data_IF_680020512899
#
_entry.id   IF_680020512899
#
_cell.length_a   1.000
_cell.length_b   1.000
_cell.length_c   1.000
_cell.angle_alpha   90.00
_cell.angle_beta   90.00
_cell.angle_gamma   90.00
#
_symmetry.space_group_name_H-M   'P 1'
#
loop_
_entity.id
_entity.type
_entity.pdbx_description
1 polymer ?
#
# COMPACT_ATOMS: atom_id res chain seq x y z
N UNK A 1 -66.14 5.72 -9.43
CA UNK A 1 -64.98 6.68 -8.61
C UNK A 1 -63.76 5.91 -7.87
N UNK A 2 -63.37 5.02 -7.66
CA UNK A 2 -62.76 4.35 -6.54
C UNK A 2 -61.43 5.15 -6.10
N UNK A 3 -61.56 5.49 -4.49
CA UNK A 3 -60.67 5.50 -3.69
C UNK A 3 -59.44 5.38 -3.82
N UNK A 4 -57.86 5.96 -4.44
CA UNK A 4 -57.34 4.99 -4.05
C UNK A 4 -56.50 5.15 -2.84
N UNK A 5 -55.97 4.47 -2.08
CA UNK A 5 -55.15 4.59 -0.58
C UNK A 5 -53.67 4.69 -1.24
N UNK A 6 -53.21 5.05 -0.22
CA UNK A 6 -51.48 4.87 -0.23
C UNK A 6 -51.12 3.50 0.15
N UNK A 7 -50.20 3.17 -0.41
CA UNK A 7 -49.46 2.00 0.52
C UNK A 7 -48.71 2.27 1.81
N UNK A 8 -49.02 1.36 3.02
CA UNK A 8 -48.22 1.55 3.88
C UNK A 8 -47.04 1.46 3.78
N UNK A 9 -45.97 2.01 4.26
CA UNK A 9 -44.31 2.19 4.63
C UNK A 9 -44.11 0.49 5.10
N UNK A 10 -43.36 0.17 4.33
CA UNK A 10 -42.07 -1.03 4.53
C UNK A 10 -41.40 -0.79 5.96
N UNK A 11 -41.33 -2.10 6.47
CA UNK A 11 -40.58 -2.09 7.26
C UNK A 11 -39.23 -2.31 6.98
N UNK A 12 -38.20 -1.49 7.17
CA UNK A 12 -36.87 -1.66 7.01
C UNK A 12 -36.01 -2.24 8.19
N UNK A 13 -36.53 -2.76 9.34
CA UNK A 13 -36.09 -3.35 10.02
C UNK A 13 -36.24 -4.98 10.20
N UNK A 14 -35.68 -6.15 9.55
CA UNK A 14 -36.32 -7.24 9.44
C UNK A 14 -34.37 -7.86 10.16
N UNK A 15 -34.18 -8.39 11.93
CA UNK A 15 -32.90 -8.78 11.51
C UNK A 15 -32.06 -9.64 11.01
N UNK A 16 -33.09 -10.26 9.78
CA UNK A 16 -32.19 -11.68 8.65
C UNK A 16 -31.40 -11.28 8.34
N UNK A 17 -31.06 -9.49 7.74
CA UNK A 17 -29.92 -8.51 6.99
C UNK A 17 -28.57 -8.74 7.19
N UNK A 18 -28.46 -8.78 9.15
CA UNK A 18 -26.93 -9.06 9.34
C UNK A 18 -26.47 -9.83 9.02
N UNK A 19 -26.68 -10.90 9.01
CA UNK A 19 -26.22 -12.51 8.75
C UNK A 19 -25.32 -12.24 7.69
N UNK A 20 -26.02 -11.77 6.56
CA UNK A 20 -25.10 -12.16 5.32
C UNK A 20 -23.95 -11.71 5.06
N UNK A 21 -23.31 -10.16 5.74
CA UNK A 21 -22.76 -9.35 5.88
C UNK A 21 -21.30 -9.58 6.59
N UNK A 22 -21.85 -10.51 7.28
CA UNK A 22 -20.39 -11.07 8.44
C UNK A 22 -19.80 -12.47 7.76
N UNK A 23 -20.24 -13.41 6.83
CA UNK A 23 -19.47 -14.57 6.70
C UNK A 23 -18.59 -14.18 5.37
N UNK A 24 -19.01 -12.73 4.58
CA UNK A 24 -17.58 -12.25 4.09
C UNK A 24 -16.91 -11.86 4.16
N UNK A 25 -16.31 -11.33 5.38
CA UNK A 25 -15.43 -11.23 6.34
C UNK A 25 -14.39 -12.38 6.74
N UNK A 26 -14.47 -13.24 6.87
CA UNK A 26 -14.11 -14.23 7.64
C UNK A 26 -13.16 -15.78 6.23
N UNK A 27 -13.98 -15.14 5.56
CA UNK A 27 -13.15 -16.22 4.19
C UNK A 27 -11.84 -15.77 3.48
N UNK A 28 -11.64 -14.73 3.79
CA UNK A 28 -10.23 -13.95 2.41
C UNK A 28 -8.96 -13.58 3.49
N UNK A 29 -9.04 -14.60 4.80
CA UNK A 29 -7.35 -14.54 5.46
C UNK A 29 -6.60 -15.42 5.32
N UNK A 30 -6.67 -16.44 4.59
CA UNK A 30 -5.87 -17.55 4.14
C UNK A 30 -4.98 -17.66 2.94
N UNK A 31 -3.54 -17.61 4.10
CA UNK A 31 -2.44 -18.03 3.88
C UNK A 31 -1.80 -17.23 2.59
N UNK A 32 -1.03 -16.30 2.27
CA UNK A 32 0.45 -15.60 1.94
C UNK A 32 1.57 -15.51 2.64
N UNK A 33 1.93 -16.35 2.73
CA UNK A 33 3.65 -16.01 3.28
C UNK A 33 4.39 -15.98 1.98
N UNK A 34 4.73 -15.09 1.31
CA UNK A 34 5.98 -14.26 0.85
C UNK A 34 7.06 -13.30 1.47
N UNK A 35 8.15 -14.10 0.84
CA UNK A 35 9.45 -13.08 1.72
C UNK A 35 9.74 -11.92 0.72
N UNK A 36 9.37 -10.71 1.69
CA UNK A 36 9.87 -9.69 1.57
C UNK A 36 11.44 -9.39 1.12
N UNK A 37 10.94 -9.05 -0.47
CA UNK A 37 12.50 -8.46 -1.01
C UNK A 37 12.11 -7.02 -1.02
N UNK A 38 12.92 -6.09 -0.19
CA UNK A 38 12.79 -4.80 -0.39
C UNK A 38 13.76 -4.05 -1.52
N UNK A 39 13.13 -4.08 -2.87
CA UNK A 39 14.02 -2.97 -3.81
C UNK A 39 13.03 -1.99 -3.75
N UNK A 40 13.83 -0.91 -3.38
CA UNK A 40 12.96 0.39 -3.63
C UNK A 40 13.43 0.73 -4.71
N UNK A 41 12.60 0.62 -5.72
CA UNK A 41 12.84 1.75 -7.16
C UNK A 41 12.04 3.10 -7.16
N UNK A 42 12.19 4.00 -7.42
CA UNK A 42 12.08 5.67 -6.90
C UNK A 42 11.58 5.78 -8.97
N UNK A 43 10.18 5.40 -8.98
CA UNK A 43 9.64 6.25 -10.33
C UNK A 43 9.18 7.49 -9.90
N UNK A 44 10.32 8.59 -11.11
CA UNK A 44 9.58 9.90 -11.37
C UNK A 44 8.95 9.77 -12.76
N UNK A 45 7.50 9.79 -12.82
CA UNK A 45 7.22 10.76 -14.14
C UNK A 45 7.21 12.16 -14.03
N UNK A 46 8.15 12.03 -15.41
CA UNK A 46 8.91 13.19 -16.27
C UNK A 46 7.43 13.01 -17.36
N UNK A 47 6.67 14.20 -16.56
CA UNK A 47 5.83 14.13 -18.12
C UNK A 47 6.04 15.68 -18.77
N UNK A 48 6.76 15.13 -19.96
CA UNK A 48 6.97 16.74 -21.03
C UNK A 48 5.80 16.79 -21.25
N UNK A 49 5.91 18.51 -20.66
CA UNK A 49 4.92 19.94 -21.50
C UNK A 49 5.69 20.50 -22.66
N UNK A 50 4.79 20.35 -23.50
CA UNK A 50 5.14 21.08 -24.78
C UNK A 50 5.37 22.14 -24.47
N UNK A 51 6.61 23.04 -25.22
CA UNK A 51 6.59 24.52 -24.79
C UNK A 51 5.94 25.60 -26.08
N UNK A 52 5.03 24.67 -26.84
CA UNK A 52 4.62 25.74 -27.97
C UNK A 52 3.15 25.60 -27.90
N UNK A 53 2.77 26.56 -27.07
CA UNK A 53 1.02 26.90 -26.85
C UNK A 53 1.27 28.84 -26.65
N UNK A 54 1.58 29.15 -27.48
CA UNK A 54 1.22 30.42 -27.64
C UNK A 54 -0.28 31.15 -27.67
N UNK A 55 -1.13 32.15 -26.52
CA UNK A 55 -1.36 33.27 -26.54
C UNK A 55 -2.90 32.91 -26.80
N UNK A 56 -4.35 32.91 -26.24
CA UNK A 56 -5.00 34.14 -25.74
C UNK A 56 -5.37 34.43 -24.82
N UNK A 57 -5.68 35.17 -24.76
CA UNK A 57 -5.81 36.67 -23.52
C UNK A 57 -7.34 36.51 -23.38
N UNK A 58 -7.68 36.47 -21.95
CA UNK A 58 -9.23 36.81 -21.76
C UNK A 58 -9.10 37.18 -20.11
N UNK A 59 -8.65 38.82 -20.57
CA UNK A 59 -8.94 39.26 -19.05
C UNK A 59 -10.64 39.44 -19.12
N UNK A 60 -11.02 38.98 -17.62
CA UNK A 60 -12.04 39.43 -16.79
C UNK A 60 -11.48 39.90 -15.15
N UNK A 61 -11.10 41.29 -15.30
CA UNK A 61 -11.20 42.01 -13.90
C UNK A 61 -12.46 41.92 -13.04
N UNK A 62 -12.18 40.96 -12.54
CA UNK A 62 -12.78 40.97 -10.74
C UNK A 62 -12.08 41.86 -9.37
N UNK A 63 -12.51 42.54 -8.89
CA UNK A 63 -12.21 43.10 -7.78
C UNK A 63 -12.03 42.25 -6.63
N UNK A 64 -11.11 42.05 -5.41
CA UNK A 64 -11.91 41.78 -4.26
C UNK A 64 -12.08 42.67 -3.54
N UNK A 65 -13.21 42.75 -2.43
CA UNK A 65 -13.03 43.53 -1.51
C UNK A 65 -12.72 43.14 0.03
N UNK A 66 -12.09 44.09 0.38
CA UNK A 66 -11.51 44.14 1.48
C UNK A 66 -12.86 43.98 3.01
N UNK A 67 -12.61 42.72 3.49
CA UNK A 67 -13.16 42.57 4.77
C UNK A 67 -11.84 42.79 5.50
N UNK A 68 -11.58 43.85 6.38
CA UNK A 68 -11.03 43.48 7.58
C UNK A 68 -11.80 43.15 8.82
N UNK A 69 -11.91 41.77 9.11
CA UNK A 69 -12.09 41.20 10.39
C UNK A 69 -11.00 40.48 11.38
N UNK A 70 -10.82 41.50 12.35
CA UNK A 70 -9.87 41.27 13.49
C UNK A 70 -10.21 40.04 14.14
N UNK A 71 -9.37 39.34 13.84
CA UNK A 71 -9.34 38.49 15.76
C UNK A 71 -7.86 37.38 15.91
N UNK A 72 -7.56 37.80 16.90
CA UNK A 72 -6.65 37.06 17.90
C UNK A 72 -5.36 36.68 17.13
N UNK A 73 -3.89 36.62 18.14
CA UNK A 73 -2.53 36.04 17.49
C UNK A 73 -3.04 34.64 17.67
N UNK A 74 -2.32 33.63 16.68
CA UNK A 74 -1.68 32.86 16.49
C UNK A 74 -0.68 32.84 16.88
N UNK A 75 -0.12 31.44 17.35
CA UNK A 75 1.51 31.37 18.03
C UNK A 75 1.89 31.11 16.43
N UNK A 76 2.94 31.32 16.25
CA UNK A 76 4.14 30.85 14.94
C UNK A 76 4.36 29.28 15.07
N UNK A 77 3.33 28.47 13.85
CA UNK A 77 3.52 27.30 13.96
C UNK A 77 4.61 27.27 13.19
N UNK A 78 5.82 26.65 13.81
CA UNK A 78 7.19 26.22 13.26
C UNK A 78 7.29 24.94 12.49
N UNK A 79 6.26 24.67 11.69
CA UNK A 79 6.00 23.27 11.14
C UNK A 79 6.47 23.40 9.54
N UNK A 80 6.57 24.99 9.48
CA UNK A 80 6.65 25.22 7.62
C UNK A 80 8.06 24.92 7.14
N UNK A 81 8.58 25.43 8.39
CA UNK A 81 10.09 25.16 7.46
C UNK A 81 11.07 23.75 7.85
N UNK A 82 10.65 23.27 8.78
CA UNK A 82 10.57 21.65 8.22
C UNK A 82 10.88 21.20 7.09
N UNK A 83 10.19 21.47 6.39
CA UNK A 83 9.24 20.83 4.87
C UNK A 83 9.97 21.29 3.82
N UNK A 84 10.88 22.13 4.15
CA UNK A 84 11.65 23.27 3.17
C UNK A 84 12.89 22.78 3.54
N UNK A 85 13.71 22.62 4.02
CA UNK A 85 14.49 21.79 4.73
C UNK A 85 14.91 20.53 3.84
N UNK A 86 13.59 19.45 4.37
CA UNK A 86 13.72 18.25 3.90
C UNK A 86 13.45 18.26 2.20
N UNK A 87 12.77 19.31 1.61
CA UNK A 87 12.32 19.58 0.55
C UNK A 87 14.47 19.97 -0.45
N UNK A 88 15.02 21.12 -0.10
CA UNK A 88 16.20 21.21 -0.55
C UNK A 88 17.01 20.31 -0.51
N UNK A 89 17.00 19.65 0.70
CA UNK A 89 17.63 17.61 0.51
C UNK A 89 17.66 16.93 -0.10
N UNK A 90 16.18 16.78 -0.70
CA UNK A 90 16.10 15.87 -1.66
C UNK A 90 16.38 16.31 -2.90
N UNK A 91 16.10 17.69 -3.16
CA UNK A 91 16.66 18.37 -4.89
C UNK A 91 18.21 18.06 -4.90
N UNK A 92 18.88 18.77 -3.69
CA UNK A 92 19.91 17.80 -3.63
C UNK A 92 20.51 16.91 -3.96
N UNK A 93 19.92 15.61 -3.22
CA UNK A 93 20.17 14.25 -3.81
C UNK A 93 19.83 13.97 -4.90
N UNK A 94 18.73 14.47 -5.23
CA UNK A 94 18.23 14.74 -7.47
C UNK A 94 19.12 15.05 -8.04
N UNK A 95 19.83 16.12 -7.93
CA UNK A 95 20.57 16.81 -8.45
C UNK A 95 21.91 15.91 -8.56
N UNK A 96 22.47 15.49 -7.61
CA UNK A 96 23.53 14.62 -7.26
C UNK A 96 22.84 13.08 -8.32
N UNK A 97 22.28 12.73 -7.96
CA UNK A 97 21.80 10.98 -8.68
C UNK A 97 21.74 11.59 -10.07
N UNK A 98 21.12 12.61 -10.82
CA UNK A 98 21.24 13.08 -12.02
C UNK A 98 22.25 13.34 -12.67
N UNK A 99 23.53 13.68 -12.27
CA UNK A 99 25.18 13.84 -12.02
C UNK A 99 25.70 12.87 -12.24
N UNK A 100 25.37 11.68 -11.24
CA UNK A 100 25.77 10.62 -11.70
C UNK A 100 25.12 9.69 -12.96
N UNK A 101 23.91 10.12 -13.59
CA UNK A 101 23.99 9.62 -14.80
C UNK A 101 24.87 10.37 -15.92
N UNK A 102 25.53 11.44 -16.13
CA UNK A 102 26.66 11.39 -16.62
C UNK A 102 27.24 9.34 -16.58
N UNK A 103 26.31 9.04 -17.43
CA UNK A 103 26.96 7.46 -17.01
C UNK A 103 28.49 6.76 -17.72
N UNK A 104 29.49 6.09 -16.33
CA UNK A 104 29.82 5.36 -17.25
C UNK A 104 30.12 5.69 -18.78
N UNK A 105 29.34 5.03 -19.57
CA UNK A 105 29.04 4.83 -20.65
C UNK A 105 29.12 5.90 -21.55
N UNK A 106 28.82 7.50 -21.26
CA UNK A 106 28.63 8.29 -21.40
C UNK A 106 30.63 9.28 -21.52
N UNK A 107 31.46 9.02 -20.52
CA UNK A 107 32.57 8.95 -20.12
C UNK A 107 33.18 8.00 -21.27
N UNK A 108 33.43 6.57 -20.97
CA UNK A 108 33.62 5.98 -22.55
C UNK A 108 33.59 5.92 -23.96
N UNK A 109 32.08 6.71 -24.10
CA UNK A 109 32.06 7.24 -25.60
C UNK A 109 32.86 8.34 -25.31
N UNK A 110 32.94 9.09 -24.50
CA UNK A 110 34.19 10.23 -24.80
C UNK A 110 35.38 9.77 -25.04
N UNK A 111 36.10 8.93 -24.55
CA UNK A 111 37.54 8.68 -24.44
C UNK A 111 37.67 8.26 -25.96
N UNK A 112 36.42 6.87 -26.20
CA UNK A 112 36.67 6.64 -27.92
C UNK A 112 36.30 7.38 -28.69
N UNK A 113 35.99 8.25 -28.67
CA UNK A 113 35.44 9.24 -29.57
C UNK A 113 37.22 10.36 -29.70
N UNK A 114 37.51 10.59 -28.46
CA UNK A 114 39.29 11.08 -28.51
C UNK A 114 40.15 10.46 -28.94
N UNK A 115 40.05 9.32 -29.04
CA UNK A 115 41.14 8.62 -29.25
C UNK A 115 40.36 7.57 -30.75
N UNK A 116 39.23 7.67 -31.27
CA UNK A 116 39.64 7.80 -32.79
C UNK A 116 39.67 9.03 -33.28
N UNK A 117 39.79 10.18 -33.03
CA UNK A 117 39.62 11.86 -33.32
C UNK A 117 41.44 11.61 -33.43
N UNK A 118 42.42 11.11 -32.22
CA UNK A 118 43.84 11.71 -32.24
C UNK A 118 44.35 10.60 -33.25
N UNK A 119 43.77 9.16 -34.02
CA UNK A 119 44.07 8.34 -34.80
C UNK A 119 43.26 8.99 -36.38
N UNK A 120 42.55 9.28 -36.50
CA UNK A 120 42.20 9.86 -37.50
C UNK A 120 43.39 10.72 -38.02
N UNK A 121 43.58 12.06 -37.07
CA UNK A 121 44.73 13.43 -37.16
C UNK A 121 45.78 13.02 -37.63
N UNK A 122 46.25 11.50 -36.85
CA UNK A 122 47.70 10.92 -37.60
C UNK A 122 47.76 10.10 -38.57
N UNK A 123 46.90 9.79 -39.08
CA UNK A 123 46.24 9.24 -40.13
C UNK A 123 46.17 10.02 -41.70
N UNK A 124 45.58 11.62 -41.47
CA UNK A 124 45.86 12.35 -42.51
C UNK A 124 47.03 12.90 -42.98
N UNK A 125 48.54 13.23 -42.64
CA UNK A 125 49.72 13.79 -42.77
C UNK A 125 49.91 12.42 -43.60
N UNK A 126 50.52 11.19 -43.62
CA UNK A 126 50.55 9.56 -43.81
C UNK A 126 50.24 9.55 -45.54
N UNK A 127 48.50 9.72 -45.32
CA UNK A 127 47.62 9.85 -46.60
C UNK A 127 48.47 10.79 -47.79
N UNK A 128 48.56 12.34 -46.80
CA UNK A 128 48.98 13.63 -47.82
C UNK A 128 50.65 12.90 -48.37
N UNK A 129 51.57 12.15 -47.63
CA UNK A 129 52.25 11.48 -48.38
C UNK A 129 52.66 10.88 -49.03
N UNK A 130 51.30 10.09 -49.06
CA UNK A 130 51.35 8.38 -49.78
C UNK A 130 50.47 8.92 -51.22
N UNK A 131 50.39 10.40 -51.50
CA UNK A 131 49.86 10.85 -53.24
C UNK A 131 50.92 11.25 -53.70
N UNK A 132 51.85 9.68 -53.96
CA UNK A 132 52.87 10.81 -54.91
C UNK A 132 52.82 11.45 -56.24
N UNK A 133 52.71 12.50 -56.69
CA UNK A 133 53.53 13.19 -57.74
C UNK A 133 53.73 12.66 -58.82
N UNK A 134 54.10 11.86 -59.72
CA UNK A 134 54.88 10.73 -60.10
C UNK A 134 55.97 10.01 -60.11
N UNK A 135 55.82 8.62 -59.78
CA UNK A 135 57.18 7.76 -60.33
C UNK A 135 56.13 6.46 -60.36
N UNK A 136 56.44 5.80 -61.63
CA UNK A 136 55.65 4.65 -62.15
C UNK A 136 56.04 3.74 -61.67
N UNK A 137 56.79 3.00 -60.49
CA UNK A 137 57.18 1.76 -59.85
C UNK A 137 56.26 1.83 -58.88
N UNK A 138 55.25 2.46 -58.07
CA UNK A 138 54.13 2.09 -57.22
C UNK A 138 53.22 1.03 -57.32
N UNK A 139 53.18 0.57 -58.57
CA UNK A 139 51.81 -0.38 -58.63
C UNK A 139 51.69 -1.50 -57.99
N UNK A 140 52.16 -2.24 -57.62
CA UNK A 140 52.42 -4.08 -56.38
C UNK A 140 52.06 -3.28 -55.38
N UNK A 141 52.45 -1.85 -54.69
CA UNK A 141 52.39 -1.34 -53.24
C UNK A 141 50.90 -1.07 -52.90
N UNK A 142 50.53 -0.41 -53.99
CA UNK A 142 49.35 0.43 -54.19
C UNK A 142 48.14 -0.39 -54.05
N UNK A 143 48.38 -1.43 -54.97
CA UNK A 143 47.73 -3.13 -54.90
C UNK A 143 47.33 -3.54 -53.78
N UNK A 144 48.55 -3.76 -52.89
CA UNK A 144 48.81 -4.56 -51.59
C UNK A 144 47.82 -3.66 -50.25
N UNK A 145 48.21 -2.14 -50.71
CA UNK A 145 47.07 -1.00 -49.70
C UNK A 145 45.71 -0.84 -49.60
N UNK A 146 45.15 -1.46 -51.07
CA UNK A 146 44.21 -1.61 -51.35
C UNK A 146 43.25 -2.39 -50.79
N UNK A 147 43.94 -3.36 -51.17
CA UNK A 147 43.47 -4.95 -50.46
C UNK A 147 44.02 -4.79 -49.02
N UNK A 148 44.53 -4.34 -48.57
CA UNK A 148 44.56 -4.08 -46.77
C UNK A 148 43.21 -3.44 -46.29
N UNK A 149 43.18 -2.10 -47.32
CA UNK A 149 41.98 -1.09 -47.20
C UNK A 149 40.76 -1.77 -47.38
N UNK A 150 40.57 -2.91 -48.21
CA UNK A 150 39.75 -3.38 -48.20
C UNK A 150 39.11 -4.51 -47.47
N UNK A 151 40.13 -4.88 -46.86
CA UNK A 151 39.78 -6.13 -45.92
C UNK A 151 39.46 -5.34 -44.34
N UNK A 152 40.07 -4.24 -44.06
CA UNK A 152 39.61 -3.50 -43.11
C UNK A 152 38.00 -2.89 -43.29
N UNK A 153 38.12 -2.45 -44.20
CA UNK A 153 36.56 -2.14 -44.69
C UNK A 153 35.24 -3.20 -44.55
N UNK A 154 35.67 -4.46 -44.96
CA UNK A 154 34.90 -5.33 -45.33
C UNK A 154 35.02 -5.76 -43.30
N UNK A 155 35.56 -5.79 -42.79
CA UNK A 155 35.69 -6.14 -41.08
C UNK A 155 35.14 -4.75 -40.38
N UNK A 156 34.98 -3.60 -40.55
CA UNK A 156 33.85 -2.46 -40.66
C UNK A 156 32.79 -2.76 -40.69
N UNK A 157 32.80 -3.10 -42.05
CA UNK A 157 31.13 -3.15 -41.98
C UNK A 157 30.35 -4.46 -41.78
N UNK A 158 31.16 -5.36 -41.45
CA UNK A 158 31.02 -6.49 -40.60
C UNK A 158 30.20 -6.84 -39.00
N UNK A 159 31.52 -5.41 -38.39
CA UNK A 159 30.94 -5.05 -36.90
C UNK A 159 29.87 -3.91 -36.83
N UNK A 160 29.29 -3.33 -38.32
CA UNK A 160 28.79 -2.53 -37.96
C UNK A 160 27.70 -3.36 -38.04
N UNK A 161 27.38 -4.05 -39.18
CA UNK A 161 26.15 -5.32 -39.22
C UNK A 161 26.14 -5.94 -38.02
N UNK A 162 26.76 -6.00 -37.04
CA UNK A 162 26.50 -7.03 -35.64
C UNK A 162 26.01 -5.90 -34.69
N UNK A 163 26.46 -4.64 -34.63
CA UNK A 163 25.81 -3.69 -33.56
C UNK A 163 24.68 -3.25 -34.39
N UNK A 164 24.43 -3.48 -35.82
CA UNK A 164 22.60 -3.25 -35.88
C UNK A 164 22.16 -3.92 -35.49
N UNK A 165 22.50 -5.22 -36.12
CA UNK A 165 21.46 -5.94 -35.09
C UNK A 165 21.15 -6.63 -33.13
N UNK A 166 22.55 -6.35 -32.31
CA UNK A 166 22.26 -6.16 -31.19
C UNK A 166 21.27 -4.78 -30.73
N UNK A 167 21.44 -3.69 -31.63
CA UNK A 167 20.86 -2.64 -31.54
C UNK A 167 18.91 -3.33 -31.76
N UNK A 168 18.61 -3.72 -32.74
CA UNK A 168 17.20 -4.39 -32.99
C UNK A 168 16.97 -5.26 -31.65
N UNK A 169 17.49 -5.84 -31.39
CA UNK A 169 17.67 -7.27 -30.23
C UNK A 169 17.25 -6.54 -29.04
N UNK A 170 17.67 -5.28 -28.72
CA UNK A 170 17.67 -4.47 -27.34
C UNK A 170 16.36 -3.75 -27.33
N UNK A 171 16.29 -3.34 -28.94
CA UNK A 171 14.88 -2.62 -28.99
C UNK A 171 13.91 -3.40 -29.06
N UNK A 172 13.89 -4.32 -29.23
CA UNK A 172 12.74 -5.83 -29.08
C UNK A 172 12.58 -5.63 -27.60
N UNK A 173 13.71 -5.96 -27.05
CA UNK A 173 13.46 -6.36 -25.14
C UNK A 173 12.99 -5.14 -24.82
N UNK A 174 13.77 -4.01 -25.11
CA UNK A 174 12.91 -2.56 -24.65
C UNK A 174 11.63 -2.40 -24.40
N UNK A 175 10.50 -3.08 -25.92
CA UNK A 175 9.64 -2.59 -26.24
C UNK A 175 8.49 -4.10 -25.81
N UNK A 176 8.68 -5.16 -25.27
CA UNK A 176 8.54 -6.18 -24.47
C UNK A 176 8.34 -5.68 -23.18
N UNK A 177 9.51 -5.18 -22.59
CA UNK A 177 9.56 -4.84 -20.73
C UNK A 177 8.65 -3.05 -20.87
N UNK A 178 8.54 -2.20 -21.79
CA UNK A 178 7.08 -1.24 -21.41
C UNK A 178 6.05 -2.00 -21.89
N UNK A 179 6.36 -3.31 -22.05
CA UNK A 179 4.43 -3.82 -22.42
C UNK A 179 4.60 -4.20 -20.98
N UNK A 180 4.87 -5.13 -20.59
CA UNK A 180 4.88 -5.44 -18.66
C UNK A 180 4.99 -4.50 -17.87
N UNK A 181 5.27 -3.10 -18.13
CA UNK A 181 5.49 -2.19 -17.29
C UNK A 181 3.76 -1.80 -17.11
N UNK A 182 3.22 -1.69 -18.35
CA UNK A 182 2.18 -1.19 -18.43
C UNK A 182 0.84 -2.17 -17.70
N UNK A 183 1.06 -3.53 -18.06
CA UNK A 183 0.39 -4.67 -17.79
C UNK A 183 0.46 -4.31 -16.06
N UNK A 184 1.60 -4.37 -15.42
CA UNK A 184 1.34 -4.26 -14.29
C UNK A 184 0.99 -2.85 -13.71
N UNK A 185 0.87 -1.96 -14.29
CA UNK A 185 0.39 -0.55 -13.82
C UNK A 185 -1.12 -0.98 -14.01
N UNK A 186 -1.70 -1.65 -14.32
CA UNK A 186 -3.15 -1.60 -15.12
C UNK A 186 -3.70 -2.55 -13.84
N UNK A 187 -2.74 -3.61 -13.51
CA UNK A 187 -3.04 -4.77 -12.01
C UNK A 187 -3.14 -3.60 -10.85
N UNK A 188 -2.35 -3.15 -10.80
CA UNK A 188 -2.30 -1.59 -9.56
C UNK A 188 -3.02 -0.99 -9.92
N UNK A 189 -3.62 -0.14 -10.81
CA UNK A 189 -4.85 0.52 -10.59
C UNK A 189 -5.90 -0.22 -10.32
N UNK A 190 -6.29 -1.49 -10.99
CA UNK A 190 -7.82 -2.41 -10.61
C UNK A 190 -7.37 -2.28 -9.14
N UNK A 191 -6.39 -2.86 -8.43
CA UNK A 191 -6.45 -2.96 -6.75
C UNK A 191 -6.34 -1.59 -6.28
N UNK A 192 -6.23 -0.77 -6.57
CA UNK A 192 -6.23 0.41 -5.91
C UNK A 192 -7.51 0.76 -5.88
N UNK A 193 -8.42 0.21 -7.17
CA UNK A 193 -9.76 1.07 -7.12
C UNK A 193 -10.44 0.07 -6.25
N UNK A 194 -10.18 -1.52 -6.35
CA UNK A 194 -10.73 -2.28 -5.51
C UNK A 194 -10.73 -1.99 -4.01
N UNK A 195 -9.45 -1.75 -3.50
CA UNK A 195 -8.96 -0.77 -2.39
C UNK A 195 -9.91 0.06 -1.90
N UNK A 196 -10.28 0.89 -2.89
CA UNK A 196 -10.62 2.13 -2.49
C UNK A 196 -12.34 1.51 -2.43
N UNK A 197 -12.71 1.04 -3.30
CA UNK A 197 -14.59 0.43 -2.96
C UNK A 197 -14.52 -0.16 -2.04
N UNK A 198 -13.60 -1.08 -1.06
CA UNK A 198 -13.94 -1.36 0.36
C UNK A 198 -13.47 0.07 1.38
N UNK A 199 -13.26 0.98 1.27
CA UNK A 199 -12.92 1.90 2.10
C UNK A 199 -14.20 3.04 2.05
N UNK A 200 -14.56 3.01 0.84
CA UNK A 200 -16.35 3.74 0.70
C UNK A 200 -17.02 2.53 1.05
N UNK A 201 -17.21 1.57 1.30
CA UNK A 201 -18.21 0.67 1.57
C UNK A 201 -17.55 0.68 2.85
N UNK A 202 -16.23 0.37 3.76
CA UNK A 202 -16.10 1.29 5.21
C UNK A 202 -16.82 2.79 5.94
N UNK A 203 -16.75 3.33 4.81
CA UNK A 203 -17.50 4.51 5.24
C UNK A 203 -18.76 4.21 5.58
N UNK A 204 -19.42 3.97 4.92
CA UNK A 204 -20.96 3.94 4.77
C UNK A 204 -21.28 2.43 6.06
N UNK A 205 -20.01 1.76 7.20
CA UNK A 205 -20.35 1.04 7.90
C UNK A 205 -20.04 2.15 9.08
N UNK A 206 -19.53 2.88 9.18
CA UNK A 206 -18.64 4.27 10.20
C UNK A 206 -19.50 4.73 11.40
N UNK A 207 -20.48 4.47 11.29
CA UNK A 207 -22.02 4.58 12.07
C UNK A 207 -22.00 3.62 12.89
N UNK A 208 -21.42 2.04 12.75
CA UNK A 208 -21.58 1.14 13.21
C UNK A 208 -20.15 1.14 14.00
N UNK A 209 -19.17 1.14 13.86
CA UNK A 209 -17.97 1.41 14.61
C UNK A 209 -18.09 2.15 15.69
N UNK A 210 -19.05 3.11 15.37
CA UNK A 210 -18.84 4.51 16.36
C UNK A 210 -20.09 3.70 17.52
N UNK A 211 -20.88 2.89 17.03
CA UNK A 211 -21.74 2.12 18.12
C UNK A 211 -21.08 1.16 18.70
N UNK A 212 -20.12 0.38 18.16
CA UNK A 212 -19.38 -0.35 19.07
C UNK A 212 -18.23 0.29 19.73
N UNK A 213 -17.37 0.65 19.42
CA UNK A 213 -16.48 1.59 20.18
C UNK A 213 -17.09 2.55 21.26
N UNK A 214 -18.52 2.75 21.05
CA UNK A 214 -19.59 3.54 22.45
C UNK A 214 -19.67 2.30 23.38
N UNK A 215 -19.94 1.44 23.27
CA UNK A 215 -20.33 -0.54 24.20
C UNK A 215 -18.85 -0.18 24.55
N UNK A 216 -17.69 -0.70 24.10
CA UNK A 216 -16.30 -0.70 24.32
C UNK A 216 -16.32 0.27 25.93
N UNK A 217 -16.36 1.52 25.29
CA UNK A 217 -16.25 2.72 26.36
C UNK A 217 -17.53 2.42 27.49
N UNK A 218 -18.25 1.96 27.53
CA UNK A 218 -19.12 1.87 28.47
C UNK A 218 -19.01 0.64 29.25
N UNK A 219 -18.55 -0.36 28.71
CA UNK A 219 -18.82 -2.26 29.44
C UNK A 219 -17.15 -2.13 29.50
N UNK A 220 -16.63 -1.78 29.02
CA UNK A 220 -14.97 -2.03 29.32
C UNK A 220 -14.74 -3.34 28.55
N UNK A 221 -15.45 -3.81 27.83
CA UNK A 221 -15.26 -5.27 27.15
C UNK A 221 -15.41 -5.07 25.89
N UNK A 222 -13.45 -5.55 25.35
CA UNK A 222 -13.09 -5.38 23.78
C UNK A 222 -13.54 -6.57 23.34
N UNK A 223 -14.23 -6.74 22.03
CA UNK A 223 -14.08 -8.15 21.12
C UNK A 223 -13.10 -8.24 20.56
N UNK A 224 -12.17 -9.01 20.46
CA UNK A 224 -10.58 -9.06 19.29
C UNK A 224 -10.88 -10.52 18.74
N UNK A 225 -11.96 -11.28 18.30
CA UNK A 225 -12.14 -12.24 17.42
C UNK A 225 -13.70 -12.79 17.31
N UNK A 226 -14.12 -12.89 16.34
CA UNK A 226 -15.07 -13.95 16.27
C UNK A 226 -15.12 -14.78 15.23
N UNK A 227 -15.41 -15.99 15.73
CA UNK A 227 -15.55 -16.98 14.71
C UNK A 227 -16.85 -17.70 14.83
N UNK A 228 -17.42 -18.34 13.52
CA UNK A 228 -18.84 -18.90 13.50
C UNK A 228 -17.99 -20.07 13.51
N UNK A 229 -19.12 -21.28 13.81
CA UNK A 229 -19.09 -22.38 13.74
C UNK A 229 -20.12 -23.52 14.19
N UNK A 230 -20.44 -24.21 12.88
CA UNK A 230 -21.38 -24.56 12.52
C UNK A 230 -22.28 -25.67 14.18
N UNK A 231 -23.06 -25.07 14.40
CA UNK A 231 -24.14 -25.80 15.61
C UNK A 231 -25.03 -27.03 15.38
N UNK A 232 -25.58 -27.93 16.25
CA UNK A 232 -26.90 -28.13 15.67
C UNK A 232 -28.21 -28.02 15.46
N UNK A 233 -28.49 -26.78 15.75
CA UNK A 233 -29.32 -25.51 15.40
C UNK A 233 -29.21 -24.47 15.01
N UNK A 234 -28.07 -24.57 14.35
CA UNK A 234 -27.93 -22.81 13.21
C UNK A 234 -26.55 -23.15 14.13
N UNK A 235 -25.80 -21.32 13.76
CA UNK A 235 -24.61 -21.54 13.27
C UNK A 235 -24.16 -20.54 15.00
N UNK A 236 -23.08 -21.86 15.75
CA UNK A 236 -22.48 -20.92 16.97
C UNK A 236 -21.80 -19.72 16.88
N UNK A 237 -21.62 -18.84 17.42
CA UNK A 237 -20.66 -18.18 17.63
C UNK A 237 -19.34 -17.90 19.02
N UNK A 238 -18.55 -17.82 18.56
CA UNK A 238 -17.44 -17.64 19.52
C UNK A 238 -16.38 -16.49 19.59
N UNK A 239 -16.45 -15.83 20.46
CA UNK A 239 -15.89 -13.77 20.77
C UNK A 239 -15.15 -14.29 21.74
N UNK A 240 -14.00 -13.82 21.01
CA UNK A 240 -13.02 -13.60 22.02
C UNK A 240 -12.84 -12.22 22.84
N UNK A 241 -12.54 -12.05 23.89
CA UNK A 241 -13.36 -10.81 24.58
C UNK A 241 -11.82 -10.66 26.05
N UNK A 242 -11.56 -9.07 25.63
CA UNK A 242 -10.33 -8.94 26.74
C UNK A 242 -11.61 -7.92 27.44
N UNK A 243 -11.66 -7.93 28.80
CA UNK A 243 -12.36 -7.26 30.11
C UNK A 243 -11.23 -6.39 30.49
N UNK A 244 -11.02 -4.86 30.63
CA UNK A 244 -10.23 -4.05 31.07
C UNK A 244 -10.86 -3.32 32.28
N UNK A 245 -10.36 -3.73 33.88
CA UNK A 245 -10.92 -2.98 34.81
C UNK A 245 -10.14 -1.47 34.86
N UNK A 246 -10.68 -0.70 35.12
CA UNK A 246 -10.33 0.86 35.00
C UNK A 246 -10.97 1.58 36.80
N UNK A 247 -10.16 0.81 37.55
CA UNK A 247 -9.76 1.13 38.95
C UNK A 247 -9.36 2.88 39.07
N UNK A 248 -9.82 2.71 40.21
CA UNK A 248 -8.50 4.08 41.02
C UNK A 248 -7.02 4.45 40.71
N UNK A 249 -6.40 2.85 40.62
CA UNK A 249 -5.08 3.34 39.68
C UNK A 249 -4.69 3.30 38.78
N UNK A 250 -5.80 3.64 37.78
CA UNK A 250 -5.55 4.08 36.06
C UNK A 250 -4.06 5.00 35.56
N UNK A 251 -3.84 6.42 36.50
CA UNK A 251 -2.34 6.90 36.99
C UNK A 251 -1.21 6.19 36.80
N UNK A 252 -0.83 5.48 37.30
CA UNK A 252 0.25 5.20 38.48
C UNK A 252 0.56 3.13 38.32
N UNK A 253 -0.22 2.55 37.82
CA UNK A 253 0.10 0.65 37.51
C UNK A 253 -0.16 0.04 36.08
N UNK A 254 -0.05 -1.13 35.74
CA UNK A 254 -0.94 -1.82 34.52
C UNK A 254 -2.17 -2.13 35.38
N UNK A 255 -2.86 -1.67 34.34
CA UNK A 255 -4.35 -2.07 33.83
C UNK A 255 -4.42 -3.94 34.02
N UNK A 256 -5.19 -3.95 35.11
CA UNK A 256 -5.81 -5.42 35.55
C UNK A 256 -7.10 -5.83 34.01
N UNK A 257 -6.43 -6.59 33.42
CA UNK A 257 -7.39 -7.05 32.78
C UNK A 257 -7.14 -8.66 32.08
N UNK A 258 -8.76 -8.88 32.20
CA UNK A 258 -9.19 -10.74 31.85
C UNK A 258 -9.63 -10.98 30.24
N UNK A 259 -8.39 -12.04 30.00
CA UNK A 259 -9.25 -12.40 28.83
C UNK A 259 -9.66 -13.93 28.76
N UNK A 260 -11.06 -13.80 27.97
CA UNK A 260 -12.14 -14.98 27.98
C UNK A 260 -12.41 -15.38 26.95
N UNK A 261 -13.01 -16.50 26.57
CA UNK A 261 -13.93 -16.88 25.45
C UNK A 261 -15.29 -16.73 25.93
N UNK A 262 -16.67 -16.53 25.30
CA UNK A 262 -17.91 -16.39 25.25
C UNK A 262 -18.13 -17.24 23.46
N UNK A 263 -18.61 -18.40 23.87
CA UNK A 263 -19.56 -18.93 22.77
C UNK A 263 -21.12 -18.81 23.07
N UNK A 264 -21.80 -19.26 22.03
CA UNK A 264 -23.30 -18.86 22.34
C UNK A 264 -23.38 -20.32 21.83
N UNK A 265 -24.34 -21.03 22.35
CA UNK A 265 -24.84 -22.41 22.16
C UNK A 265 -26.13 -22.19 21.98
N UNK A 266 -27.23 -23.24 20.99
CA UNK A 266 -28.66 -22.98 21.07
C UNK A 266 -28.94 -24.34 21.72
N UNK A 267 -29.61 -24.60 22.55
CA UNK A 267 -29.86 -25.86 23.63
C UNK A 267 -31.53 -26.05 23.16
N UNK A 268 -32.07 -27.40 22.59
CA UNK A 268 -33.37 -27.69 22.87
C UNK A 268 -34.47 -27.72 23.93
N UNK A 269 -34.80 -26.90 24.41
CA UNK A 269 -35.60 -28.11 25.59
C UNK A 269 -36.87 -28.38 24.87
N UNK A 270 -37.83 -29.31 25.73
CA UNK A 270 -38.66 -30.33 25.54
C UNK A 270 -40.46 -29.67 24.65
N UNK A 271 -40.48 -29.30 24.69
CA UNK A 271 -41.48 -27.46 24.67
C UNK A 271 -41.10 -26.98 22.91
N UNK A 272 -40.05 -27.66 22.30
CA UNK A 272 -39.76 -26.85 20.73
C UNK A 272 -39.08 -25.83 20.61
N UNK A 273 -39.10 -25.22 22.19
CA UNK A 273 -38.46 -23.99 22.13
C UNK A 273 -36.37 -23.95 22.60
N UNK A 274 -36.02 -22.90 21.63
CA UNK A 274 -35.01 -22.87 21.94
C UNK A 274 -34.31 -22.18 23.15
N UNK A 275 -33.78 -22.30 23.76
CA UNK A 275 -32.64 -21.83 24.63
C UNK A 275 -31.47 -21.42 24.70
N UNK A 276 -30.98 -20.25 24.36
CA UNK A 276 -29.66 -19.51 23.83
C UNK A 276 -28.76 -19.61 25.44
N UNK A 277 -27.59 -20.53 25.56
CA UNK A 277 -26.91 -20.67 26.23
C UNK A 277 -25.60 -19.96 25.84
N UNK A 278 -24.79 -19.75 26.99
CA UNK A 278 -23.44 -18.79 26.85
C UNK A 278 -22.73 -19.75 27.72
N UNK A 279 -21.56 -20.16 26.79
CA UNK A 279 -20.01 -20.92 27.66
C UNK A 279 -19.16 -19.72 27.82
N UNK A 280 -18.95 -19.74 28.68
CA UNK A 280 -17.54 -19.05 29.10
C UNK A 280 -16.22 -19.80 29.55
N UNK A 281 -15.42 -19.47 28.88
CA UNK A 281 -13.90 -19.96 28.50
C UNK A 281 -13.02 -19.28 29.08
N UNK A 282 -12.18 -19.07 30.05
CA UNK A 282 -11.18 -18.30 30.39
C UNK A 282 -9.42 -18.71 29.67
N UNK A 283 -9.06 -17.31 29.22
CA UNK A 283 -7.80 -17.81 28.14
C UNK A 283 -7.13 -17.33 28.35
N UNK A 284 -5.43 -18.05 28.96
CA UNK A 284 -4.27 -17.67 29.53
C UNK A 284 -4.43 -17.26 31.04
N UNK A 285 -4.69 -17.48 32.32
CA UNK A 285 -4.62 -17.28 33.48
C UNK A 285 -2.96 -16.98 33.80
N UNK A 286 -1.76 -18.22 33.03
CA UNK A 286 -0.91 -17.76 33.54
C UNK A 286 0.16 -16.67 33.44
N UNK A 287 -0.08 -15.55 32.97
CA UNK A 287 0.32 -14.73 33.39
C UNK A 287 -0.28 -13.42 34.65
N UNK A 288 -1.32 -14.04 35.26
CA UNK A 288 -1.92 -13.12 36.02
C UNK A 288 -1.45 -13.85 37.05
N UNK A 289 -0.48 -13.52 37.88
CA UNK A 289 -0.10 -14.48 39.26
C UNK A 289 -0.91 -14.52 40.41
N UNK A 290 -1.82 -15.82 40.99
CA UNK A 290 -2.01 -15.65 42.24
C UNK A 290 -3.32 -15.05 42.46
N UNK A 291 -3.79 -14.54 42.40
CA UNK A 291 -5.35 -13.94 42.46
C UNK A 291 -6.10 -15.09 42.14
N UNK A 292 -6.90 -14.78 43.60
CA UNK A 292 -8.00 -16.27 43.14
C UNK A 292 -9.82 -15.60 42.86
N UNK A 293 -9.32 -15.60 41.41
CA UNK A 293 -10.83 -14.86 40.64
C UNK A 293 -12.34 -16.06 40.81
N UNK A 294 -11.64 -16.88 41.47
CA UNK A 294 -12.88 -17.70 41.98
C UNK A 294 -13.49 -18.66 41.55
N UNK A 295 -15.11 -18.07 41.15
CA UNK A 295 -15.70 -19.25 39.60
C UNK A 295 -15.13 -19.03 38.61
N UNK A 296 -14.60 -17.58 38.42
CA UNK A 296 -13.90 -17.27 36.69
C UNK A 296 -13.18 -17.60 36.77
N UNK A 297 -11.88 -18.53 37.47
CA UNK A 297 -11.28 -19.38 37.11
C UNK A 297 -11.41 -20.84 36.05
N UNK A 298 -12.72 -21.07 35.79
CA UNK A 298 -13.37 -22.45 35.55
C UNK A 298 -14.35 -21.74 34.18
N UNK A 299 -14.15 -22.61 33.31
CA UNK A 299 -15.40 -22.64 32.81
C UNK A 299 -17.00 -22.69 33.13
N UNK A 300 -17.98 -22.46 32.41
CA UNK A 300 -18.92 -22.65 32.95
C UNK A 300 -20.16 -22.04 31.70
N UNK A 301 -21.62 -22.39 32.24
CA UNK A 301 -22.44 -22.03 31.11
C UNK A 301 -23.25 -21.19 32.03
N UNK A 302 -24.49 -20.20 31.38
CA UNK A 302 -25.42 -19.26 32.02
C UNK A 302 -26.16 -19.15 30.81
N UNK A 303 -27.27 -18.75 31.04
CA UNK A 303 -27.94 -18.37 30.16
C UNK A 303 -27.95 -16.96 29.63
N UNK A 304 -28.49 -16.51 28.28
CA UNK A 304 -27.77 -15.44 27.94
C UNK A 304 -28.20 -14.00 28.67
N UNK A 305 -29.53 -13.89 28.93
CA UNK A 305 -29.91 -13.27 30.17
C UNK A 305 -29.35 -13.07 30.73
N UNK A 306 -28.80 -13.87 31.37
CA UNK A 306 -27.83 -13.72 32.85
C UNK A 306 -26.21 -12.82 32.06
N UNK A 307 -26.21 -12.54 30.75
CA UNK A 307 -25.24 -12.11 30.60
C UNK A 307 -24.57 -10.56 31.63
N UNK A 308 -25.57 -9.86 31.79
CA UNK A 308 -25.31 -8.34 32.35
C UNK A 308 -25.11 -9.12 33.73
N UNK A 309 -25.47 -9.86 34.75
CA UNK A 309 -25.19 -10.26 35.62
C UNK A 309 -23.37 -11.07 35.77
N UNK A 310 -23.00 -11.47 34.70
CA UNK A 310 -21.81 -12.33 34.20
C UNK A 310 -20.85 -10.57 34.39
N UNK A 311 -20.70 -10.14 33.40
CA UNK A 311 -19.97 -8.83 33.45
C UNK A 311 -20.02 -7.92 35.11
N UNK A 312 -21.59 -7.74 35.79
CA UNK A 312 -21.02 -7.05 37.38
C UNK A 312 -19.98 -8.14 37.88
N UNK A 313 -20.39 -9.96 37.65
CA UNK A 313 -18.93 -10.46 38.39
C UNK A 313 -17.77 -10.32 38.24
N UNK A 314 -17.43 -10.17 36.86
CA UNK A 314 -16.58 -9.61 36.61
C UNK A 314 -16.18 -8.47 37.48
N UNK A 315 -16.33 -7.19 37.20
CA UNK A 315 -16.12 -6.15 38.09
C UNK A 315 -16.35 -6.20 39.09
N UNK A 316 -16.80 -6.86 39.85
CA UNK A 316 -16.53 -7.20 41.50
C UNK A 316 -15.58 -8.35 41.62
N UNK A 317 -15.17 -8.72 41.29
CA UNK A 317 -14.19 -9.84 41.30
C UNK A 317 -12.99 -8.81 40.77
N UNK A 318 -12.60 -8.31 39.82
CA UNK A 318 -11.59 -6.82 39.63
C UNK A 318 -11.62 -6.39 40.64
N UNK A 319 -12.06 -5.22 41.06
CA UNK A 319 -12.36 -5.00 41.99
C UNK A 319 -11.88 -5.24 43.35
N UNK A 320 -12.46 -6.02 43.79
CA UNK A 320 -11.78 -6.93 44.97
C UNK A 320 -10.52 -7.33 45.10
N UNK A 321 -9.96 -8.12 44.29
CA UNK A 321 -8.73 -7.82 43.66
C UNK A 321 -7.50 -6.68 43.39
N UNK A 322 -8.30 -5.73 43.50
CA UNK A 322 -7.37 -4.19 43.33
C UNK A 322 -6.73 -4.04 44.19
#
# INVERSE_FOLDING_TARGET
MPTLTPPRSRDWYSPTNLSIMFDDFNNNFGGYSTPVIQTATCDHDVRFQDPDRKDELGSTTAKPKTNEGKTKANAPLHFSNLNAEQAEELREQFEKCLWVRETENDALMRVKKEQCGTSLSTLKPINAQLTPAGSGTGSALRLLMHEAVNEEKSQLEQEVLKWRQQLEEMQKVLEEKEQRVDELNYELQATKHNYQTLLDEWAVQRPRLQVIRLYEEFTHLYVTGIESQPGLYGDDWKFRCVFTYGGEKFLTGPTDSLSFTLATHSEKVENDESQRMMHYEPVQLDEMTTRSLGHLDRPFFFERDQLPLFLGSIYNTLEEAS
#
